data_IF_813334494264
#
_entry.id   IF_813334494264
#
_cell.length_a   1.000
_cell.length_b   1.000
_cell.length_c   1.000
_cell.angle_alpha   90.00
_cell.angle_beta   90.00
_cell.angle_gamma   90.00
#
_symmetry.space_group_name_H-M   'P 1'
#
loop_
_entity.id
_entity.type
_entity.pdbx_description
1 polymer ?
#
# COMPACT_ATOMS: atom_id res chain seq x y z
N UNK A 1 3.50 -31.54 1.25
CA UNK A 1 2.62 -30.15 0.65
C UNK A 1 4.07 -29.09 0.79
N UNK A 2 4.34 -28.50 -0.43
CA UNK A 2 5.37 -27.82 -0.27
C UNK A 2 4.96 -26.35 0.21
N UNK A 3 5.36 -25.81 1.44
CA UNK A 3 4.75 -24.38 1.96
C UNK A 3 5.55 -23.62 1.38
N UNK A 4 5.59 -22.92 -0.31
CA UNK A 4 5.94 -21.61 -0.55
C UNK A 4 5.85 -20.67 0.02
N UNK A 5 4.32 -20.55 0.88
CA UNK A 5 4.06 -19.25 1.33
C UNK A 5 4.14 -19.12 3.04
N UNK A 6 4.44 -18.79 3.55
CA UNK A 6 4.66 -18.71 5.20
C UNK A 6 3.42 -18.22 5.81
N UNK A 7 3.47 -16.75 5.01
CA UNK A 7 2.46 -15.68 5.93
C UNK A 7 2.04 -14.95 4.49
N UNK A 8 0.51 -14.29 4.52
CA UNK A 8 0.38 -13.47 3.70
C UNK A 8 -0.36 -12.03 4.03
N UNK A 9 -0.23 -10.83 3.22
CA UNK A 9 -0.71 -9.62 3.44
C UNK A 9 -1.40 -9.60 2.58
N UNK A 10 -2.57 -9.29 2.34
CA UNK A 10 -3.74 -8.94 1.75
C UNK A 10 -3.76 -7.45 1.60
N UNK A 11 -4.22 -6.47 0.66
CA UNK A 11 -4.48 -5.02 1.17
C UNK A 11 -5.39 -4.60 -0.17
N UNK A 12 -6.70 -4.34 -0.27
CA UNK A 12 -7.52 -4.18 -0.62
C UNK A 12 -8.05 -5.20 -1.70
N UNK A 13 -8.14 -6.70 -1.09
CA UNK A 13 -8.27 -7.67 -1.24
C UNK A 13 -9.56 -8.39 -1.93
N UNK A 14 -10.10 -9.27 -2.97
CA UNK A 14 -11.16 -10.00 -3.37
C UNK A 14 -10.89 -11.46 -3.38
N UNK A 15 -11.75 -12.07 -3.35
CA UNK A 15 -11.57 -13.68 -3.17
C UNK A 15 -12.32 -13.62 -4.10
N UNK A 16 -13.01 -13.19 -5.27
CA UNK A 16 -13.73 -13.83 -6.18
C UNK A 16 -13.81 -12.80 -7.43
N UNK A 17 -12.96 -12.99 -8.84
CA UNK A 17 -12.67 -11.72 -10.03
C UNK A 17 -14.31 -11.33 -10.37
N UNK A 18 -15.14 -12.38 -10.25
CA UNK A 18 -16.81 -11.98 -10.43
C UNK A 18 -16.95 -11.29 -10.29
N UNK A 19 -16.76 -10.27 -9.23
CA UNK A 19 -17.41 -8.75 -9.36
C UNK A 19 -16.71 -7.76 -10.34
N UNK A 20 -16.20 -8.07 -11.18
CA UNK A 20 -15.44 -7.11 -12.31
C UNK A 20 -16.48 -7.78 -13.64
N UNK A 21 -17.19 -8.78 -13.48
CA UNK A 21 -17.82 -8.87 -14.44
C UNK A 21 -17.73 -8.36 -16.13
N UNK A 22 -16.68 -8.75 -16.76
CA UNK A 22 -16.27 -8.31 -17.75
C UNK A 22 -15.27 -9.78 -18.48
N UNK A 23 -16.04 -10.56 -17.98
CA UNK A 23 -15.18 -12.00 -18.57
C UNK A 23 -15.18 -11.80 -20.20
N UNK A 24 -16.43 -11.98 -20.71
CA UNK A 24 -16.86 -12.23 -22.07
C UNK A 24 -16.14 -11.18 -23.04
N UNK A 25 -15.29 -10.09 -22.21
CA UNK A 25 -14.51 -8.90 -23.65
C UNK A 25 -13.47 -9.23 -23.22
N UNK A 26 -12.78 -10.61 -22.20
CA UNK A 26 -11.32 -10.55 -22.23
C UNK A 26 -10.08 -10.55 -23.16
N UNK A 27 -10.93 -11.08 -24.10
CA UNK A 27 -9.96 -11.60 -25.79
C UNK A 27 -9.71 -10.27 -26.44
N UNK A 28 -10.72 -9.42 -25.97
CA UNK A 28 -11.18 -7.75 -26.88
C UNK A 28 -10.07 -6.97 -26.67
N UNK A 29 -9.54 -7.04 -25.26
CA UNK A 29 -8.08 -6.47 -24.52
C UNK A 29 -6.87 -6.61 -25.63
N UNK A 30 -7.42 -7.67 -26.29
CA UNK A 30 -5.73 -7.37 -26.61
C UNK A 30 -5.72 -6.96 -28.46
N UNK A 31 -6.52 -6.79 -28.89
CA UNK A 31 -7.13 -5.99 -30.34
C UNK A 31 -7.00 -4.66 -29.65
N UNK A 32 -7.60 -3.99 -28.43
CA UNK A 32 -7.27 -2.78 -28.10
C UNK A 32 -6.50 -1.97 -28.42
N UNK A 33 -6.31 -0.56 -28.89
CA UNK A 33 -5.48 0.31 -29.08
C UNK A 33 -4.93 0.16 -27.31
N UNK A 34 -3.48 0.57 -27.29
CA UNK A 34 -3.02 1.25 -25.99
C UNK A 34 -3.83 2.24 -24.89
N UNK A 35 -3.93 3.01 -25.72
CA UNK A 35 -4.71 4.30 -25.13
C UNK A 35 -6.38 4.14 -24.78
N UNK A 36 -7.14 3.18 -25.33
CA UNK A 36 -8.07 2.85 -24.72
C UNK A 36 -8.25 1.82 -23.16
N UNK A 37 -7.37 1.32 -23.87
CA UNK A 37 -6.95 0.50 -22.41
C UNK A 37 -6.31 1.46 -21.37
N UNK A 38 -5.59 2.14 -21.13
CA UNK A 38 -5.56 3.21 -20.39
C UNK A 38 -6.84 3.93 -20.14
N UNK A 39 -7.46 4.71 -20.81
CA UNK A 39 -8.56 5.17 -20.41
C UNK A 39 -9.72 4.42 -20.03
N UNK A 40 -10.02 3.12 -19.92
CA UNK A 40 -10.44 2.00 -18.95
C UNK A 40 -10.04 1.90 -17.76
N UNK A 41 -8.49 1.93 -17.44
CA UNK A 41 -8.10 1.63 -15.99
C UNK A 41 -8.10 3.20 -15.21
N UNK A 42 -7.83 3.80 -16.06
CA UNK A 42 -8.06 5.06 -15.53
C UNK A 42 -9.74 5.80 -15.29
N UNK A 43 -11.00 5.23 -16.05
CA UNK A 43 -11.88 5.08 -15.91
C UNK A 43 -12.55 4.73 -14.05
N UNK A 44 -11.72 3.65 -13.94
CA UNK A 44 -11.55 3.20 -12.72
C UNK A 44 -11.40 3.84 -11.44
N UNK A 45 -10.80 5.02 -11.55
CA UNK A 45 -9.70 5.57 -9.99
C UNK A 45 -11.03 6.59 -9.86
N UNK A 46 -11.02 7.23 -8.37
CA UNK A 46 -11.57 8.27 -7.96
C UNK A 46 -11.42 9.67 -8.28
N UNK A 47 -12.50 9.84 -8.87
CA UNK A 47 -13.03 11.44 -9.46
C UNK A 47 -13.78 11.93 -8.42
N UNK A 48 -12.84 13.32 -7.47
CA UNK A 48 -13.15 13.93 -6.51
C UNK A 48 -12.78 14.02 -5.94
N UNK A 49 -13.16 15.51 -4.83
CA UNK A 49 -12.10 15.65 -3.77
C UNK A 49 -11.42 14.97 -3.04
N UNK A 50 -10.26 14.65 -3.30
CA UNK A 50 -9.38 13.59 -2.67
C UNK A 50 -8.44 14.60 -1.69
N UNK A 51 -8.31 13.76 -0.66
CA UNK A 51 -6.79 14.02 0.13
C UNK A 51 -5.24 14.42 -0.49
N UNK A 52 -4.42 15.37 -0.18
CA UNK A 52 -3.10 15.50 -1.19
C UNK A 52 -2.51 14.49 -1.59
N UNK A 53 -2.20 13.62 -0.45
CA UNK A 53 -1.75 12.39 -0.05
C UNK A 53 -1.93 11.30 -0.89
N UNK A 54 -3.72 11.07 -1.21
CA UNK A 54 -4.75 10.17 -2.38
C UNK A 54 -4.03 11.29 -3.73
N UNK A 55 -4.21 11.88 -3.55
CA UNK A 55 -4.18 12.68 -5.38
C UNK A 55 -2.91 12.53 -5.43
N UNK A 56 -1.87 12.56 -4.85
CA UNK A 56 -0.33 12.71 -5.27
C UNK A 56 -0.50 11.01 -5.57
N UNK A 57 -1.02 9.94 -4.92
CA UNK A 57 -0.75 8.80 -5.42
C UNK A 57 -1.37 8.22 -7.02
N UNK A 58 -2.68 8.99 -6.61
CA UNK A 58 -3.37 8.79 -7.98
C UNK A 58 -2.67 9.41 -9.10
N UNK A 59 -1.73 10.63 -9.34
CA UNK A 59 -0.79 11.36 -9.84
C UNK A 59 0.24 10.18 -10.30
N UNK A 60 0.76 9.50 -9.51
CA UNK A 60 2.21 8.36 -9.45
C UNK A 60 1.67 7.39 -10.58
N UNK A 61 -0.17 6.80 -10.05
CA UNK A 61 -0.25 5.70 -10.56
C UNK A 61 -0.51 5.76 -12.49
N UNK A 62 -0.97 7.45 -12.90
CA UNK A 62 -1.77 7.83 -13.90
C UNK A 62 0.00 7.67 -14.76
N UNK A 63 1.03 8.47 -14.11
CA UNK A 63 2.28 7.81 -14.49
C UNK A 63 2.94 6.97 -14.86
N UNK A 64 2.54 6.19 -13.94
CA UNK A 64 3.08 4.33 -14.01
C UNK A 64 2.40 4.03 -15.14
N UNK A 65 0.54 4.18 -14.85
CA UNK A 65 -0.01 3.37 -16.10
C UNK A 65 0.80 4.03 -17.70
N UNK A 66 0.97 5.34 -17.83
CA UNK A 66 1.38 6.03 -19.07
C UNK A 66 2.87 5.42 -19.75
N UNK A 67 3.77 4.54 -18.48
CA UNK A 67 4.78 3.42 -18.51
C UNK A 67 4.34 2.26 -19.26
N UNK A 68 3.36 1.85 -19.29
CA UNK A 68 2.91 0.44 -19.42
C UNK A 68 2.66 0.56 -21.23
N UNK A 69 2.96 -0.62 -21.73
CA UNK A 69 2.67 -0.98 -22.98
C UNK A 69 1.48 -1.29 -22.83
N UNK A 70 0.99 -1.89 -24.34
CA UNK A 70 -0.76 -2.45 -24.56
C UNK A 70 -0.47 -4.02 -24.33
N UNK A 71 0.66 -4.50 -24.66
CA UNK A 71 0.91 -6.12 -23.81
C UNK A 71 0.38 -6.20 -22.54
N UNK A 72 1.14 -5.88 -21.99
CA UNK A 72 1.32 -5.36 -20.48
C UNK A 72 -0.28 -5.11 -19.85
N UNK A 73 -0.84 -3.93 -20.44
CA UNK A 73 -2.48 -3.52 -19.99
C UNK A 73 -3.15 -4.42 -20.32
N UNK A 74 -3.27 -5.00 -21.58
CA UNK A 74 -4.35 -5.84 -21.83
C UNK A 74 -3.94 -7.40 -21.28
N UNK A 75 -2.67 -8.17 -20.73
CA UNK A 75 -2.49 -8.82 -19.69
C UNK A 75 -3.03 -9.10 -18.83
N UNK A 76 -2.38 -7.80 -18.05
CA UNK A 76 -3.38 -7.60 -16.78
C UNK A 76 -5.11 -7.37 -16.87
N UNK A 77 -5.70 -6.53 -17.45
CA UNK A 77 -6.76 -6.30 -17.70
C UNK A 77 -7.72 -8.01 -17.96
N UNK A 78 -7.02 -8.83 -18.77
CA UNK A 78 -7.63 -10.09 -19.08
C UNK A 78 -7.31 -10.94 -17.82
N UNK A 79 -6.36 -11.08 -16.85
CA UNK A 79 -6.10 -11.55 -15.51
C UNK A 79 -7.73 -11.01 -14.92
N UNK A 80 -7.71 -9.55 -14.39
CA UNK A 80 -8.57 -8.93 -13.41
C UNK A 80 -10.51 -9.69 -14.18
N UNK A 81 -10.33 -10.07 -15.36
CA UNK A 81 -11.65 -10.53 -16.09
C UNK A 81 -11.72 -12.05 -16.26
N UNK A 82 -10.49 -12.73 -16.07
CA UNK A 82 -10.97 -14.10 -15.45
C UNK A 82 -11.13 -14.77 -14.06
N UNK A 83 -12.37 -15.16 -14.53
CA UNK A 83 -12.87 -15.92 -13.04
C UNK A 83 -11.61 -16.56 -12.56
N UNK A 84 -11.18 -16.54 -11.22
CA UNK A 84 -10.61 -16.75 -10.50
C UNK A 84 -11.50 -16.68 -8.82
N UNK A 85 -11.31 -17.92 -8.04
CA UNK A 85 -12.06 -17.95 -7.25
C UNK A 85 -10.80 -18.49 -6.09
N UNK A 86 -10.71 -18.62 -4.99
CA UNK A 86 -9.58 -18.41 -4.04
C UNK A 86 -9.60 -19.84 -2.96
N UNK A 87 -9.56 -20.72 -3.25
CA UNK A 87 -10.28 -21.92 -1.96
C UNK A 87 -9.50 -21.59 -1.26
N UNK A 88 -10.40 -21.38 0.04
CA UNK A 88 -9.40 -20.81 1.40
C UNK A 88 -9.38 -21.90 2.01
N UNK A 89 -9.50 -23.35 1.78
CA UNK A 89 -9.32 -24.34 2.27
C UNK A 89 -7.94 -24.81 2.30
N UNK A 90 -7.08 -24.08 1.07
CA UNK A 90 -6.08 -24.36 0.32
C UNK A 90 -4.55 -23.84 1.61
N UNK A 91 -5.33 -22.16 2.28
CA UNK A 91 -4.59 -21.43 2.92
C UNK A 91 -4.57 -21.87 4.65
N UNK A 92 -5.42 -22.49 5.20
CA UNK A 92 -5.36 -23.19 6.48
C UNK A 92 -4.18 -23.52 6.89
N UNK A 93 -3.56 -22.55 8.38
CA UNK A 93 -2.91 -22.72 8.82
C UNK A 93 -1.57 -21.50 8.45
N UNK A 94 -1.77 -20.64 7.38
CA UNK A 94 -1.00 -19.29 6.82
C UNK A 94 -1.63 -18.20 7.72
N UNK A 95 -0.72 -17.35 8.19
CA UNK A 95 -0.93 -16.24 8.95
C UNK A 95 -0.87 -15.30 7.62
N UNK A 96 -2.40 -14.52 8.11
CA UNK A 96 -3.24 -13.79 6.90
C UNK A 96 -3.56 -12.52 7.75
N UNK A 97 -2.82 -11.13 7.29
CA UNK A 97 -3.16 -9.67 7.86
C UNK A 97 -3.56 -9.38 6.63
N UNK A 98 -5.55 -8.79 6.91
CA UNK A 98 -5.90 -7.72 5.46
C UNK A 98 -5.91 -6.66 6.18
N UNK A 99 -5.62 -5.57 4.99
CA UNK A 99 -5.27 -4.19 5.35
C UNK A 99 -6.55 -3.71 4.56
N UNK A 100 -7.39 -2.87 5.19
CA UNK A 100 -8.89 -2.19 4.40
C UNK A 100 -8.55 -0.97 4.75
N UNK A 101 -8.89 -0.23 3.93
CA UNK A 101 -9.68 1.03 3.99
C UNK A 101 -10.93 1.48 4.76
N UNK A 102 -11.46 2.24 5.12
CA UNK A 102 -12.58 2.51 5.62
C UNK A 102 -13.25 3.99 4.75
N UNK A 103 -12.90 4.58 3.89
CA UNK A 103 -13.11 5.72 2.81
C UNK A 103 -13.88 4.97 1.61
N UNK A 104 -14.40 5.67 0.88
CA UNK A 104 -14.82 5.09 -0.99
C UNK A 104 -13.26 4.42 -1.47
N UNK A 105 -13.87 3.39 -1.90
CA UNK A 105 -12.57 2.31 -2.77
C UNK A 105 -13.01 1.94 -3.68
N UNK A 106 -12.74 1.61 -4.78
CA UNK A 106 -13.19 0.68 -5.91
C UNK A 106 -13.55 -0.80 -5.02
N UNK A 107 -13.06 -1.09 -4.11
CA UNK A 107 -13.62 -2.29 -3.77
C UNK A 107 -14.47 -2.28 -2.43
N UNK A 108 -15.97 -2.86 -2.75
CA UNK A 108 -17.24 -2.50 -2.41
C UNK A 108 -17.36 -3.14 -0.91
N UNK A 109 -17.97 -2.83 0.24
CA UNK A 109 -18.06 -3.53 1.64
C UNK A 109 -18.27 -4.75 1.35
N UNK A 110 -19.28 -5.47 -0.01
CA UNK A 110 -19.61 -6.41 -0.01
C UNK A 110 -18.45 -7.59 -0.18
N UNK A 111 -17.74 -7.33 -0.86
CA UNK A 111 -16.14 -8.24 -1.09
C UNK A 111 -15.33 -7.97 -0.14
N UNK A 112 -15.37 -6.96 1.06
CA UNK A 112 -14.38 -7.07 1.96
C UNK A 112 -15.44 -8.25 3.08
N UNK A 113 -16.14 -8.62 2.97
CA UNK A 113 -16.78 -8.92 4.07
C UNK A 113 -17.08 -10.61 3.48
N UNK A 114 -17.31 -10.79 2.58
CA UNK A 114 -16.50 -11.81 1.86
C UNK A 114 -15.29 -12.98 1.83
N UNK A 115 -14.47 -11.35 2.01
CA UNK A 115 -12.47 -11.87 2.39
C UNK A 115 -12.94 -12.51 3.64
N UNK A 116 -13.18 -11.31 4.67
CA UNK A 116 -13.52 -11.90 5.92
C UNK A 116 -14.04 -12.84 6.34
N UNK A 117 -14.72 -13.44 5.36
CA UNK A 117 -16.23 -15.05 5.31
C UNK A 117 -14.55 -16.19 5.11
N UNK A 118 -13.67 -15.83 4.28
CA UNK A 118 -12.69 -16.90 3.21
C UNK A 118 -11.59 -16.94 4.67
N UNK A 119 -11.23 -15.51 5.20
CA UNK A 119 -9.54 -15.44 6.38
C UNK A 119 -10.73 -15.44 7.76
N UNK A 120 -11.69 -15.89 8.96
CA UNK A 120 -11.93 -16.05 9.86
C UNK A 120 -10.88 -15.72 11.15
N UNK A 121 -9.93 -16.19 10.86
CA UNK A 121 -8.66 -15.93 11.68
C UNK A 121 -7.40 -14.97 11.42
N UNK A 122 -8.00 -14.78 9.91
CA UNK A 122 -6.70 -13.13 9.71
C UNK A 122 -7.25 -11.71 10.59
N UNK A 123 -5.98 -11.54 10.75
CA UNK A 123 -5.66 -9.87 11.64
C UNK A 123 -6.35 -8.94 10.52
N UNK A 124 -7.31 -8.15 11.07
CA UNK A 124 -7.41 -6.97 10.29
C UNK A 124 -7.11 -5.61 10.77
N UNK A 125 -6.33 -4.95 9.93
CA UNK A 125 -5.74 -3.80 9.61
C UNK A 125 -7.02 -2.81 9.03
N UNK A 126 -7.09 -1.63 9.71
CA UNK A 126 -8.09 -0.76 9.24
C UNK A 126 -7.67 0.96 9.26
N UNK A 127 -7.48 1.22 7.90
CA UNK A 127 -7.16 2.68 8.04
C UNK A 127 -8.32 3.70 7.70
N UNK A 128 -8.19 4.35 8.35
CA UNK A 128 -9.44 5.64 8.40
C UNK A 128 -9.72 6.41 6.86
N UNK A 129 -8.42 6.06 5.69
CA UNK A 129 -8.75 7.10 4.65
C UNK A 129 -7.47 6.55 3.86
N UNK A 130 -6.92 6.33 2.94
CA UNK A 130 -6.18 5.63 1.91
C UNK A 130 -6.60 5.64 0.30
N UNK A 131 -7.75 5.94 0.10
CA UNK A 131 -8.37 5.43 -1.46
C UNK A 131 -8.26 3.84 -2.30
N UNK A 132 -7.97 4.44 -3.03
CA UNK A 132 -7.60 2.81 -4.06
C UNK A 132 -6.10 2.08 -3.63
N UNK A 133 -5.30 3.10 -3.34
CA UNK A 133 -4.00 2.95 -3.05
C UNK A 133 -3.12 3.19 -2.08
N UNK A 134 -4.04 2.66 -0.58
CA UNK A 134 -3.30 2.80 0.31
C UNK A 134 -1.99 3.17 0.72
N UNK A 135 -0.96 2.15 0.02
CA UNK A 135 -0.04 1.73 0.38
C UNK A 135 1.13 2.62 -0.44
N UNK A 136 0.51 3.60 -1.09
CA UNK A 136 1.09 4.68 -1.45
C UNK A 136 1.11 6.61 -0.84
N UNK A 137 -0.74 6.30 -0.44
CA UNK A 137 -1.14 7.45 0.40
C UNK A 137 -0.82 7.58 1.29
N UNK A 138 -0.84 6.15 2.21
CA UNK A 138 -0.75 6.02 3.77
C UNK A 138 0.74 4.84 4.13
N UNK A 139 1.51 5.22 3.37
CA UNK A 139 2.74 4.53 3.32
C UNK A 139 3.14 4.00 4.76
N UNK A 140 3.14 4.92 5.66
CA UNK A 140 3.65 4.82 7.00
C UNK A 140 2.66 4.06 7.96
N UNK A 141 1.56 4.12 7.91
CA UNK A 141 0.25 3.52 8.47
C UNK A 141 0.76 1.89 8.00
N UNK A 142 0.54 1.82 6.44
CA UNK A 142 0.67 0.49 5.85
C UNK A 142 2.07 -0.20 6.69
N UNK A 143 2.74 0.27 6.41
CA UNK A 143 4.18 -0.11 6.79
C UNK A 143 4.50 -0.56 8.20
N UNK A 144 3.49 0.12 9.61
CA UNK A 144 3.75 -0.19 10.81
C UNK A 144 2.72 -1.88 10.09
N UNK A 145 1.91 -2.00 10.04
CA UNK A 145 1.19 -3.34 9.81
C UNK A 145 2.02 -4.07 9.22
N UNK A 146 2.87 -4.12 7.99
CA UNK A 146 3.88 -5.02 7.25
C UNK A 146 4.36 -5.45 8.92
N UNK A 147 5.37 -4.69 9.14
CA UNK A 147 6.49 -4.41 10.41
C UNK A 147 5.83 -5.85 11.04
N UNK A 148 4.31 -5.34 11.65
CA UNK A 148 3.90 -6.02 13.00
C UNK A 148 3.59 -7.61 12.67
N UNK A 149 3.38 -7.61 10.91
CA UNK A 149 2.86 -9.03 10.45
C UNK A 149 4.20 -9.28 10.15
N UNK A 150 5.62 -9.06 10.34
CA UNK A 150 6.40 -10.04 9.92
C UNK A 150 7.47 -10.43 11.34
N UNK A 151 7.03 -9.34 12.40
CA UNK A 151 7.54 -9.59 13.58
C UNK A 151 7.26 -10.80 14.14
N UNK A 152 6.21 -11.47 13.92
CA UNK A 152 5.83 -12.85 14.40
C UNK A 152 6.21 -14.03 13.92
N UNK A 153 6.85 -13.46 12.50
CA UNK A 153 8.06 -15.29 12.26
C UNK A 153 9.68 -14.68 12.76
N UNK A 154 9.23 -13.53 13.34
CA UNK A 154 11.02 -12.98 13.44
C UNK A 154 11.82 -13.93 14.27
N UNK A 155 10.97 -14.80 15.49
CA UNK A 155 11.81 -15.38 16.32
C UNK A 155 12.18 -16.87 15.15
N UNK A 156 11.48 -17.19 14.21
CA UNK A 156 11.22 -18.32 13.84
C UNK A 156 12.26 -18.64 12.57
N UNK A 157 12.39 -19.68 11.87
CA UNK A 157 12.94 -19.93 10.72
C UNK A 157 12.42 -19.83 9.74
N UNK A 158 11.33 -18.80 9.96
CA UNK A 158 10.84 -18.00 8.99
C UNK A 158 10.99 -16.73 8.85
N UNK A 159 11.88 -15.91 9.53
CA UNK A 159 12.15 -14.87 9.62
C UNK A 159 12.56 -14.14 8.38
N UNK A 160 12.11 -13.27 8.25
CA UNK A 160 12.49 -12.15 6.59
C UNK A 160 13.57 -11.32 7.27
N UNK A 161 13.95 -11.20 8.46
CA UNK A 161 15.55 -10.64 8.89
C UNK A 161 16.58 -11.79 8.22
N UNK A 162 17.92 -11.11 7.40
CA UNK A 162 18.90 -11.86 7.73
C UNK A 162 19.55 -12.11 9.17
N UNK A 163 19.89 -13.18 9.52
CA UNK A 163 20.54 -13.14 10.85
C UNK A 163 22.11 -12.55 10.82
N UNK A 164 22.23 -11.56 10.26
CA UNK A 164 23.34 -10.72 10.00
C UNK A 164 23.30 -8.99 10.68
N UNK A 165 21.99 -8.82 10.57
CA UNK A 165 21.82 -7.98 10.99
C UNK A 165 21.63 -7.48 12.23
N UNK A 166 23.17 -7.69 13.25
CA UNK A 166 23.21 -7.14 14.90
C UNK A 166 22.72 -5.82 14.68
N UNK A 167 21.54 -5.44 15.09
CA UNK A 167 21.13 -3.76 15.46
C UNK A 167 22.97 -3.40 16.71
N UNK A 168 23.72 -2.19 16.14
CA UNK A 168 24.66 -1.38 16.64
C UNK A 168 23.91 -1.65 17.88
N UNK A 169 24.66 -2.16 19.40
CA UNK A 169 23.75 -1.81 20.56
C UNK A 169 24.60 -0.29 20.94
N UNK A 170 23.42 0.31 21.05
CA UNK A 170 24.48 1.57 21.77
C UNK A 170 25.07 1.58 22.79
N UNK A 171 26.24 1.10 22.83
CA UNK A 171 26.85 0.94 24.13
C UNK A 171 27.34 2.69 24.51
N UNK A 172 26.92 3.26 25.23
CA UNK A 172 27.09 4.62 26.65
C UNK A 172 28.47 4.27 26.62
N UNK A 173 29.41 4.99 26.31
CA UNK A 173 30.81 5.04 26.57
C UNK A 173 30.68 6.99 26.87
N UNK A 174 31.36 7.23 28.19
CA UNK A 174 30.58 8.29 28.32
C UNK A 174 32.44 9.20 28.08
N UNK A 175 32.07 10.61 27.94
CA UNK A 175 33.36 11.46 28.51
C UNK A 175 34.16 12.23 27.23
N UNK A 176 33.49 12.54 27.09
CA UNK A 176 34.46 13.85 26.41
C UNK A 176 33.79 15.79 26.76
N UNK A 177 34.77 15.67 28.00
CA UNK A 177 34.69 17.31 28.63
C UNK A 177 34.55 18.51 27.00
N UNK A 178 33.11 19.33 27.52
CA UNK A 178 33.00 20.25 27.83
C UNK A 178 33.86 21.26 28.14
N UNK A 179 34.47 22.37 26.79
CA UNK A 179 35.39 23.86 27.14
C UNK A 179 34.09 25.17 27.67
N UNK A 180 34.21 25.60 28.44
CA UNK A 180 33.83 26.72 29.32
C UNK A 180 33.95 27.88 28.23
N UNK A 181 32.56 28.38 27.74
CA UNK A 181 32.35 29.77 27.29
C UNK A 181 31.61 30.72 28.54
N UNK A 182 31.75 31.64 28.90
CA UNK A 182 31.21 32.41 30.46
C UNK A 182 30.34 33.27 29.42
N UNK A 183 29.34 33.36 30.71
CA UNK A 183 27.66 33.86 30.74
C UNK A 183 27.63 35.55 30.68
N UNK A 184 26.83 36.09 29.69
CA UNK A 184 26.15 37.13 29.44
C UNK A 184 26.33 38.28 28.35
N UNK A 185 25.32 38.08 27.55
CA UNK A 185 24.33 39.07 27.08
C UNK A 185 23.16 38.83 26.73
N UNK A 186 21.75 39.03 27.47
CA UNK A 186 20.75 39.32 26.65
C UNK A 186 19.81 39.63 25.78
N UNK A 187 18.69 39.16 25.58
CA UNK A 187 17.56 39.55 24.71
C UNK A 187 17.83 40.87 23.47
N UNK A 188 16.45 40.53 23.27
CA UNK A 188 15.20 41.68 22.33
C UNK A 188 15.97 42.16 21.23
N UNK A 189 14.65 41.68 19.85
CA UNK A 189 13.87 42.88 18.94
C UNK A 189 13.15 41.85 17.83
N UNK A 190 12.39 41.61 17.79
CA UNK A 190 11.30 42.01 17.33
C UNK A 190 10.95 42.61 15.35
N UNK A 191 9.95 42.01 14.74
CA UNK A 191 9.07 42.34 14.02
C UNK A 191 9.78 42.64 12.52
N UNK A 192 8.71 41.73 11.79
CA UNK A 192 8.07 41.70 10.30
C UNK A 192 8.97 42.61 9.55
N UNK A 193 7.73 43.00 7.98
CA UNK A 193 7.94 41.93 7.38
C UNK A 193 8.49 42.82 5.65
N UNK A 194 8.94 42.16 4.31
CA UNK A 194 9.16 43.35 3.58
C UNK A 194 8.07 42.42 2.50
N UNK A 195 7.15 43.19 1.87
CA UNK A 195 6.29 42.83 0.47
C UNK A 195 7.18 43.91 -0.41
N UNK A 196 7.00 43.21 -1.49
CA UNK A 196 7.26 43.61 -3.32
C UNK A 196 7.91 42.32 -3.93
N UNK A 197 6.83 42.06 -4.66
CA UNK A 197 5.85 42.65 -6.17
C UNK A 197 7.24 43.02 -7.11
N UNK A 198 7.04 43.81 -8.34
CA UNK A 198 7.46 43.67 -9.61
C UNK A 198 8.81 43.07 -10.01
N UNK A 199 8.87 42.29 -11.24
CA UNK A 199 8.06 42.55 -12.43
C UNK A 199 7.54 41.37 -12.93
#
# INVERSE_FOLDING_TARGET
MSPRVHSLILCNAFVDTTVFRQTSSAPAFWMMPALVLKKMVMGNFERGLVDADIADSIDFMVESLDQLGQQELASRLTLNCMNSYVEPQSLEGIDVTVIDVYDNCAISQAVKEEVYKCYPHARRAHLKTGGDFPYLSRADEVNVYIQIHLQQSSHTRYSARNPTEEVPSATMEGDTQFPDVPPGAAAAAALAPHKEVTI
#
